data_IF_732344658961
#
_entry.id   IF_732344658961
#
_cell.length_a   1.000
_cell.length_b   1.000
_cell.length_c   1.000
_cell.angle_alpha   90.00
_cell.angle_beta   90.00
_cell.angle_gamma   90.00
#
_symmetry.space_group_name_H-M   'P 1'
#
loop_
_entity.id
_entity.type
_entity.pdbx_description
1 polymer ?
#
# COMPACT_ATOMS: atom_id res chain seq x y z
N UNK A 1 -24.34 1.74 -16.49
CA UNK A 1 -23.77 0.61 -16.07
C UNK A 1 -22.48 0.14 -16.52
N UNK A 2 -21.64 0.36 -15.27
CA UNK A 2 -19.94 -0.19 -15.57
C UNK A 2 -19.88 -1.43 -14.87
N UNK A 3 -19.28 -2.37 -16.05
CA UNK A 3 -18.88 -3.50 -15.89
C UNK A 3 -17.32 -3.39 -15.33
N UNK A 4 -17.44 -3.87 -13.60
CA UNK A 4 -16.58 -4.12 -13.03
C UNK A 4 -16.16 -5.48 -13.26
N UNK A 5 -15.09 -5.24 -14.86
CA UNK A 5 -13.91 -6.29 -15.15
C UNK A 5 -13.11 -6.84 -14.15
N UNK A 6 -13.75 -7.84 -13.62
CA UNK A 6 -12.12 -8.09 -12.16
C UNK A 6 -11.21 -8.87 -13.04
N UNK A 7 -10.50 -7.38 -13.42
CA UNK A 7 -8.74 -7.89 -13.96
C UNK A 7 -8.23 -8.88 -12.69
N UNK A 8 -8.69 -10.32 -12.91
CA UNK A 8 -7.86 -11.43 -12.03
C UNK A 8 -6.13 -11.08 -12.23
N UNK A 9 -5.51 -9.98 -11.83
CA UNK A 9 -4.20 -10.66 -11.82
C UNK A 9 -3.71 -11.99 -11.07
N UNK A 10 -3.31 -12.32 -12.40
CA UNK A 10 -2.70 -14.06 -12.79
C UNK A 10 -1.53 -14.10 -11.95
N UNK A 11 -1.28 -13.77 -10.85
CA UNK A 11 0.16 -13.41 -9.84
C UNK A 11 0.42 -15.09 -10.42
N UNK A 12 1.71 -14.49 -10.82
CA UNK A 12 2.09 -16.17 -11.95
C UNK A 12 2.98 -16.28 -10.56
N UNK A 13 3.35 -17.19 -9.26
CA UNK A 13 4.20 -17.03 -8.51
C UNK A 13 5.36 -17.62 -9.19
N UNK A 14 6.06 -17.05 -9.42
CA UNK A 14 7.58 -17.39 -9.93
C UNK A 14 8.15 -18.38 -8.72
N UNK A 15 8.18 -19.21 -8.70
CA UNK A 15 8.41 -20.58 -7.75
C UNK A 15 9.94 -20.08 -8.27
N UNK A 16 10.97 -20.04 -7.45
CA UNK A 16 12.42 -19.88 -7.84
C UNK A 16 12.73 -21.53 -8.71
N UNK A 17 12.90 -21.64 -9.97
CA UNK A 17 13.34 -22.72 -10.42
C UNK A 17 14.57 -23.14 -9.52
N UNK A 18 14.26 -24.74 -8.67
CA UNK A 18 15.72 -25.75 -7.88
C UNK A 18 16.83 -25.36 -8.93
N UNK A 19 17.79 -24.19 -8.97
CA UNK A 19 19.02 -24.74 -9.57
C UNK A 19 19.54 -26.00 -9.02
N UNK A 20 19.47 -27.16 -9.12
CA UNK A 20 19.84 -28.21 -9.17
C UNK A 20 21.26 -28.22 -9.01
N UNK A 21 22.47 -27.35 -8.28
CA UNK A 21 23.59 -27.38 -8.14
C UNK A 21 23.95 -28.80 -7.33
N UNK A 22 24.30 -29.90 -8.25
CA UNK A 22 24.91 -31.31 -7.78
C UNK A 22 26.61 -30.93 -7.96
N UNK A 23 26.86 -29.82 -6.87
CA UNK A 23 28.12 -30.24 -6.56
C UNK A 23 28.09 -31.14 -5.06
N UNK A 24 29.26 -32.17 -5.15
CA UNK A 24 29.51 -32.84 -4.34
C UNK A 24 29.28 -32.59 -3.16
N UNK A 25 27.68 -32.84 -2.66
CA UNK A 25 27.67 -32.53 -1.21
C UNK A 25 28.77 -33.30 -0.14
N UNK A 26 29.83 -32.92 0.34
CA UNK A 26 30.39 -33.31 1.68
C UNK A 26 29.29 -32.57 2.56
N UNK A 27 28.91 -34.60 2.64
CA UNK A 27 28.08 -34.78 3.97
C UNK A 27 28.14 -34.40 5.02
N UNK A 28 27.76 -32.85 5.50
CA UNK A 28 27.89 -32.50 6.71
C UNK A 28 27.11 -32.95 7.74
N UNK A 29 27.92 -34.10 8.48
CA UNK A 29 27.04 -34.44 9.34
C UNK A 29 26.97 -32.91 10.67
N UNK A 30 25.76 -33.49 10.70
CA UNK A 30 24.96 -32.79 11.63
C UNK A 30 25.72 -32.26 13.43
N UNK A 31 26.17 -30.86 13.37
CA UNK A 31 26.85 -31.07 14.28
C UNK A 31 25.85 -31.46 15.74
N UNK A 32 26.23 -32.75 16.44
CA UNK A 32 25.47 -33.21 17.42
C UNK A 32 24.70 -32.34 18.52
N UNK A 33 25.41 -31.38 18.72
CA UNK A 33 25.17 -30.20 19.64
C UNK A 33 24.16 -28.94 19.60
N UNK A 34 24.06 -29.14 17.61
CA UNK A 34 22.95 -28.20 17.52
C UNK A 34 21.69 -28.23 18.22
N UNK A 35 21.26 -27.52 19.28
CA UNK A 35 19.72 -27.39 19.46
C UNK A 35 18.91 -26.99 18.06
N UNK A 36 17.74 -28.76 18.08
CA UNK A 36 16.76 -28.30 17.29
C UNK A 36 16.00 -26.97 16.69
N UNK A 37 16.25 -26.01 15.30
CA UNK A 37 15.62 -25.12 15.30
C UNK A 37 14.26 -24.86 16.18
N UNK A 38 13.17 -26.30 16.56
CA UNK A 38 12.04 -25.93 17.03
C UNK A 38 12.35 -25.80 18.61
N UNK A 39 13.90 -26.18 19.05
CA UNK A 39 13.87 -25.99 20.85
C UNK A 39 13.87 -24.83 21.27
N UNK A 40 14.40 -23.86 20.37
CA UNK A 40 14.83 -22.12 20.73
C UNK A 40 13.58 -21.67 21.63
N UNK A 41 13.54 -21.06 22.78
CA UNK A 41 12.07 -20.56 23.52
C UNK A 41 11.92 -19.19 22.42
N UNK A 42 10.20 -19.02 22.11
CA UNK A 42 9.70 -17.73 21.58
C UNK A 42 9.71 -16.48 22.14
N UNK A 43 9.61 -15.30 21.07
CA UNK A 43 9.97 -14.33 21.88
C UNK A 43 8.23 -13.48 22.03
N UNK A 44 8.02 -12.74 22.67
CA UNK A 44 6.71 -11.83 22.37
C UNK A 44 7.18 -10.19 22.22
N UNK A 45 6.31 -9.52 21.31
CA UNK A 45 7.12 -7.92 21.05
C UNK A 45 5.92 -7.01 21.14
N UNK A 46 6.04 -6.08 21.10
CA UNK A 46 4.92 -5.17 21.23
C UNK A 46 5.73 -3.64 20.68
N UNK A 47 5.83 -3.32 18.70
CA UNK A 47 6.49 -2.63 18.68
C UNK A 47 5.25 -1.59 17.63
N UNK A 48 5.24 -0.05 17.94
CA UNK A 48 5.08 0.83 16.98
C UNK A 48 5.49 0.46 15.61
N UNK A 49 4.55 1.24 14.39
CA UNK A 49 4.86 0.84 13.54
C UNK A 49 4.72 1.84 12.68
N UNK A 50 5.43 2.63 11.76
CA UNK A 50 5.75 3.19 11.04
C UNK A 50 5.84 3.20 9.23
N UNK A 51 4.45 3.40 8.31
CA UNK A 51 4.68 3.11 7.14
C UNK A 51 4.83 3.94 5.62
N UNK A 52 5.53 4.13 4.64
CA UNK A 52 5.04 5.06 4.05
C UNK A 52 4.29 3.81 3.16
N UNK A 53 3.40 4.41 2.35
CA UNK A 53 2.25 3.85 1.07
C UNK A 53 1.99 4.35 0.26
N UNK A 54 2.58 3.81 -1.15
CA UNK A 54 2.39 4.60 -2.48
C UNK A 54 1.47 3.47 -3.44
N UNK A 55 0.24 3.90 -3.62
CA UNK A 55 0.26 3.20 -5.45
C UNK A 55 0.78 3.69 -6.67
N UNK A 56 1.74 2.83 -7.18
CA UNK A 56 2.73 3.36 -8.37
C UNK A 56 2.09 3.84 -9.50
N UNK A 57 2.11 5.01 -10.18
CA UNK A 57 1.92 5.63 -11.33
C UNK A 57 1.68 4.13 -12.31
N UNK A 58 2.31 3.44 -12.50
CA UNK A 58 1.99 2.21 -13.82
C UNK A 58 0.95 1.83 -13.48
N UNK A 59 0.21 1.60 -11.91
CA UNK A 59 -1.22 0.99 -11.97
C UNK A 59 -2.31 1.77 -12.28
N UNK A 60 -2.04 3.04 -11.93
CA UNK A 60 -3.10 3.86 -12.53
C UNK A 60 -3.49 4.55 -13.69
N UNK A 61 -2.05 4.71 -14.50
CA UNK A 61 -1.75 4.61 -15.96
C UNK A 61 -2.51 3.48 -16.79
N UNK A 62 -2.91 2.47 -16.11
CA UNK A 62 -3.33 1.16 -16.30
C UNK A 62 -4.85 1.57 -16.82
N UNK A 63 -5.46 2.21 -16.24
CA UNK A 63 -6.82 2.31 -15.43
C UNK A 63 -7.04 4.26 -16.32
N UNK A 64 -6.00 5.10 -16.13
CA UNK A 64 -6.92 6.84 -16.19
C UNK A 64 -5.77 6.83 -17.24
N UNK A 65 -6.63 7.94 -18.48
CA UNK A 65 -5.83 8.66 -19.05
C UNK A 65 -4.55 9.80 -18.43
N UNK A 66 -5.55 10.32 -17.77
CA UNK A 66 -4.72 11.36 -16.64
C UNK A 66 -5.32 11.52 -15.32
N UNK A 67 -4.31 11.43 -14.77
CA UNK A 67 -5.03 11.27 -12.81
C UNK A 67 -3.22 12.50 -12.42
N UNK A 68 -4.21 13.55 -11.42
CA UNK A 68 -3.00 14.36 -11.10
C UNK A 68 -3.25 14.43 -9.16
N UNK A 69 -2.55 15.05 -8.79
CA UNK A 69 -2.69 14.98 -7.32
C UNK A 69 -2.27 13.87 -6.63
N UNK A 70 -3.70 13.12 -6.15
CA UNK A 70 -3.67 11.75 -5.50
C UNK A 70 -2.40 10.91 -5.11
N UNK A 71 -2.08 10.55 -6.10
CA UNK A 71 -0.62 9.48 -6.58
C UNK A 71 0.54 10.24 -7.36
N UNK A 72 0.53 11.33 -7.73
CA UNK A 72 1.74 11.94 -8.22
C UNK A 72 2.39 12.47 -7.18
N UNK A 73 3.59 12.28 -6.34
CA UNK A 73 4.48 12.78 -5.91
C UNK A 73 4.31 13.65 -4.76
N UNK A 74 3.31 14.37 -4.21
CA UNK A 74 3.70 15.48 -3.71
C UNK A 74 2.41 14.61 -2.52
N UNK A 75 1.66 13.90 -2.22
CA UNK A 75 1.26 12.88 -1.36
C UNK A 75 1.28 11.60 -0.66
N UNK A 76 2.23 11.94 0.79
CA UNK A 76 2.93 11.25 1.41
C UNK A 76 1.52 10.40 2.55
N UNK A 77 1.36 9.24 1.95
CA UNK A 77 0.28 8.51 2.52
C UNK A 77 1.24 7.84 3.83
N UNK A 78 0.68 8.23 4.60
CA UNK A 78 1.60 7.43 6.30
C UNK A 78 0.77 6.42 6.45
N UNK A 79 1.02 5.53 7.30
CA UNK A 79 0.10 4.28 7.83
C UNK A 79 1.24 4.62 9.23
N UNK A 80 0.41 4.69 10.55
CA UNK A 80 0.61 4.37 11.53
C UNK A 80 0.25 3.19 12.47
N UNK A 81 0.75 2.56 13.31
CA UNK A 81 0.14 1.31 13.72
C UNK A 81 1.00 0.39 15.39
N UNK A 82 0.20 -0.42 15.88
CA UNK A 82 0.80 -0.84 16.91
C UNK A 82 0.93 -2.77 16.57
N UNK A 83 1.72 -3.12 16.76
CA UNK A 83 2.18 -4.57 16.27
C UNK A 83 2.06 -5.25 17.72
N UNK A 84 1.64 -6.33 17.58
CA UNK A 84 1.93 -7.49 18.74
C UNK A 84 2.40 -8.68 17.76
N UNK A 85 3.56 -9.21 18.10
CA UNK A 85 4.50 -10.47 17.59
C UNK A 85 4.94 -11.95 18.53
N UNK A 86 4.31 -12.68 17.84
CA UNK A 86 5.19 -13.80 18.89
C UNK A 86 5.48 -14.71 17.21
N UNK A 87 7.12 -14.54 18.03
CA UNK A 87 8.54 -14.78 16.49
C UNK A 87 9.39 -16.26 17.41
N UNK A 88 9.23 -17.11 16.50
CA UNK A 88 10.59 -18.68 16.74
C UNK A 88 11.42 -17.93 16.37
N UNK A 89 12.67 -17.50 16.65
CA UNK A 89 14.11 -17.17 15.31
C UNK A 89 14.15 -18.77 15.00
N UNK A 90 14.61 -18.49 13.52
CA UNK A 90 15.01 -19.12 11.94
C UNK A 90 13.75 -19.87 11.87
N UNK A 91 12.83 -19.55 12.20
CA UNK A 91 11.13 -20.38 12.13
C UNK A 91 10.49 -19.18 11.46
N UNK A 92 9.57 -18.92 12.43
CA UNK A 92 8.37 -18.28 12.00
C UNK A 92 8.05 -16.98 12.47
N UNK A 93 7.37 -16.05 12.47
CA UNK A 93 6.35 -14.69 13.39
C UNK A 93 5.46 -14.84 12.54
N UNK A 94 4.23 -14.98 14.15
CA UNK A 94 2.74 -14.54 13.60
C UNK A 94 2.24 -12.84 14.39
N UNK A 95 1.75 -11.89 13.54
CA UNK A 95 2.02 -10.73 14.03
C UNK A 95 0.30 -10.42 13.91
N UNK A 96 -0.45 -9.51 14.94
CA UNK A 96 -1.54 -8.69 14.79
C UNK A 96 -1.28 -7.21 14.65
N UNK A 97 -0.99 -6.70 13.54
CA UNK A 97 -1.53 -5.15 13.90
C UNK A 97 -2.63 -4.84 13.91
N UNK A 98 -2.93 -3.79 14.40
CA UNK A 98 -3.98 -2.34 14.20
C UNK A 98 -3.43 -1.09 13.95
N UNK A 99 -3.62 -0.55 12.60
CA UNK A 99 -3.15 0.80 12.12
C UNK A 99 -4.35 1.52 11.42
N UNK A 100 -3.83 2.84 11.26
CA UNK A 100 -4.69 3.48 10.63
C UNK A 100 -3.64 4.19 9.57
N UNK A 101 -4.24 4.02 8.41
CA UNK A 101 -3.39 4.74 6.72
C UNK A 101 -4.26 5.85 6.57
N UNK A 102 -3.50 7.05 5.85
CA UNK A 102 -4.23 8.07 5.38
C UNK A 102 -3.94 7.66 4.05
N UNK A 103 -4.96 8.55 3.76
CA UNK A 103 -5.45 8.03 2.14
C UNK A 103 -5.54 9.54 1.27
N UNK A 104 -5.88 10.51 2.30
CA UNK A 104 -5.67 11.76 2.02
C UNK A 104 -4.04 11.90 0.46
N UNK A 105 -4.93 12.20 -0.15
CA UNK A 105 -3.91 12.29 -1.13
C UNK A 105 -4.37 13.78 -2.05
N UNK A 106 -3.65 15.05 -2.26
CA UNK A 106 -4.16 15.60 -3.10
C UNK A 106 -5.32 16.19 -4.09
N UNK A 107 -6.07 17.12 -4.43
CA UNK A 107 -6.78 17.24 -5.58
C UNK A 107 -6.33 16.98 -6.93
N UNK A 108 -7.18 16.56 -7.58
CA UNK A 108 -6.04 16.04 -9.05
C UNK A 108 -7.65 15.69 -10.27
N UNK A 109 -7.45 16.04 -11.44
CA UNK A 109 -7.79 15.60 -12.47
C UNK A 109 -8.18 14.00 -12.46
N UNK A 110 -9.36 13.59 -13.18
CA UNK A 110 -9.22 12.21 -13.63
C UNK A 110 -9.74 12.04 -14.49
N UNK A 111 -9.54 11.25 -15.55
CA UNK A 111 -10.07 11.22 -16.50
C UNK A 111 -9.57 9.37 -17.05
N UNK A 112 -10.76 8.86 -17.24
CA UNK A 112 -10.51 7.35 -18.04
C UNK A 112 -10.06 6.83 -19.47
N UNK A 113 -9.48 6.17 -19.63
CA UNK A 113 -8.84 5.72 -21.04
C UNK A 113 -10.44 5.85 -21.69
N UNK A 114 -10.00 6.80 -22.88
CA UNK A 114 -10.71 6.48 -24.05
C UNK A 114 -11.46 7.62 -23.52
N UNK A 115 -11.63 8.39 -22.80
CA UNK A 115 -13.33 9.58 -22.57
C UNK A 115 -12.72 11.04 -23.01
N UNK A 116 -13.45 11.35 -23.48
CA UNK A 116 -13.07 12.15 -23.95
C UNK A 116 -13.03 13.93 -22.63
N UNK A 117 -12.12 15.08 -23.37
CA UNK A 117 -11.64 15.89 -21.97
C UNK A 117 -12.90 16.54 -21.40
N UNK A 118 -14.31 16.59 -22.12
CA UNK A 118 -15.10 17.16 -21.51
C UNK A 118 -15.49 16.18 -20.42
N UNK A 119 -15.50 15.02 -20.44
CA UNK A 119 -15.93 14.00 -19.44
C UNK A 119 -14.71 13.91 -17.94
N UNK A 120 -13.66 14.84 -17.98
CA UNK A 120 -12.73 15.11 -17.09
C UNK A 120 -13.62 15.63 -15.64
N UNK A 121 -13.24 14.66 -14.93
CA UNK A 121 -13.64 15.20 -13.37
C UNK A 121 -12.83 15.51 -12.59
N UNK A 122 -12.44 16.65 -11.38
CA UNK A 122 -12.07 17.43 -10.90
C UNK A 122 -12.16 15.91 -9.25
N UNK A 123 -11.00 15.68 -8.85
CA UNK A 123 -11.66 15.25 -7.68
C UNK A 123 -10.72 15.35 -5.89
N UNK A 124 -11.55 15.86 -4.93
CA UNK A 124 -11.08 15.95 -3.63
C UNK A 124 -11.26 14.67 -3.05
N UNK A 125 -10.26 14.37 -2.18
CA UNK A 125 -10.45 13.21 -1.03
C UNK A 125 -9.87 13.71 0.15
N UNK A 126 -10.23 13.43 1.97
CA UNK A 126 -10.44 12.64 2.86
C UNK A 126 -9.94 11.59 3.41
N UNK A 127 -9.92 10.34 2.66
CA UNK A 127 -10.34 8.99 2.77
C UNK A 127 -8.99 8.54 3.48
N UNK A 128 -9.05 8.10 5.09
CA UNK A 128 -8.21 7.07 5.95
C UNK A 128 -9.06 5.75 6.02
N UNK A 129 -7.85 4.95 6.51
CA UNK A 129 -8.38 3.71 7.15
C UNK A 129 -8.17 3.23 8.25
N UNK A 130 -8.67 2.59 9.17
CA UNK A 130 -8.31 2.50 10.11
C UNK A 130 -8.55 0.30 10.55
N UNK A 131 -7.37 -0.41 10.19
CA UNK A 131 -7.78 -1.73 10.10
C UNK A 131 -6.83 -2.11 10.57
N UNK A 132 -7.17 -3.64 10.89
CA UNK A 132 -6.64 -4.64 12.03
C UNK A 132 -6.32 -5.95 10.74
N UNK A 133 -4.63 -6.41 11.08
CA UNK A 133 -4.40 -7.48 10.03
C UNK A 133 -3.34 -8.18 10.74
N UNK A 134 -3.64 -9.64 10.36
CA UNK A 134 -2.83 -10.70 10.89
C UNK A 134 -1.88 -11.09 9.72
N UNK A 135 -0.49 -10.95 10.61
CA UNK A 135 0.61 -11.62 9.05
C UNK A 135 1.14 -12.65 9.59
N UNK A 136 1.84 -13.42 9.05
CA UNK A 136 2.78 -15.02 9.06
C UNK A 136 4.32 -14.38 8.10
N UNK A 137 5.07 -14.39 8.44
CA UNK A 137 6.21 -14.59 7.78
C UNK A 137 7.01 -15.54 8.83
N UNK A 138 7.56 -15.89 7.25
CA UNK A 138 8.75 -17.12 7.75
C UNK A 138 9.93 -15.89 7.81
N UNK A 139 10.65 -17.02 9.09
CA UNK A 139 12.48 -16.45 9.57
C UNK A 139 13.17 -17.00 8.84
N UNK A 140 14.09 -16.61 8.05
CA UNK A 140 15.95 -16.86 8.04
C UNK A 140 16.51 -16.41 8.29
N UNK A 141 18.23 -16.93 9.06
CA UNK A 141 19.12 -16.26 10.03
C UNK A 141 19.91 -15.76 9.12
N UNK A 142 20.55 -14.65 8.65
CA UNK A 142 21.22 -13.88 7.96
C UNK A 142 22.53 -14.01 8.54
N UNK A 143 22.31 -13.81 9.72
CA UNK A 143 23.73 -13.50 10.84
C UNK A 143 24.03 -15.45 11.39
N UNK A 144 25.34 -15.08 11.98
CA UNK A 144 25.71 -16.46 12.97
C UNK A 144 25.22 -16.39 13.72
N UNK A 145 25.18 -15.15 15.01
CA UNK A 145 24.77 -14.63 15.89
C UNK A 145 23.19 -15.25 16.17
N UNK A 146 22.56 -15.00 14.96
CA UNK A 146 21.45 -14.94 14.75
C UNK A 146 20.46 -14.04 15.17
N UNK A 147 20.87 -13.06 15.02
CA UNK A 147 20.99 -11.20 15.95
C UNK A 147 19.62 -10.86 14.39
N UNK A 148 19.79 -11.06 12.86
CA UNK A 148 19.50 -10.78 12.11
C UNK A 148 18.75 -11.93 11.01
N UNK A 149 17.38 -11.54 10.82
CA UNK A 149 16.88 -12.48 10.13
C UNK A 149 16.27 -11.83 9.32
N UNK A 150 16.43 -12.58 7.78
CA UNK A 150 15.23 -12.33 7.09
C UNK A 150 13.88 -12.47 6.97
N UNK A 151 12.99 -11.71 6.99
CA UNK A 151 11.32 -12.01 6.88
C UNK A 151 10.71 -11.88 5.73
N UNK A 152 9.42 -12.87 5.41
CA UNK A 152 8.93 -12.81 4.12
C UNK A 152 7.41 -13.77 4.31
N UNK A 153 6.40 -13.07 4.20
CA UNK A 153 5.18 -13.76 4.17
C UNK A 153 3.93 -13.11 3.08
N UNK A 154 2.83 -13.49 4.04
CA UNK A 154 2.07 -12.21 3.80
C UNK A 154 0.71 -12.38 4.88
N UNK A 155 -0.12 -11.65 4.78
CA UNK A 155 -1.30 -10.90 5.83
C UNK A 155 -2.25 -11.32 5.53
N UNK A 156 -3.48 -10.89 6.50
CA UNK A 156 -4.81 -10.85 5.92
C UNK A 156 -5.58 -10.17 6.82
N UNK A 157 -6.62 -9.22 6.59
CA UNK A 157 -7.00 -8.16 7.41
C UNK A 157 -8.39 -7.78 6.92
N UNK A 158 -9.17 -6.63 7.83
CA UNK A 158 -9.94 -5.83 7.41
C UNK A 158 -9.72 -4.53 7.77
N UNK A 159 -10.44 -3.43 6.77
CA UNK A 159 -10.14 -2.54 7.22
C UNK A 159 -11.40 -1.56 7.20
N UNK A 160 -11.50 -0.81 7.93
CA UNK A 160 -12.94 0.10 8.11
C UNK A 160 -12.03 1.31 7.12
N UNK A 161 -12.97 1.65 6.26
CA UNK A 161 -12.99 3.05 5.57
C UNK A 161 -13.49 4.31 5.91
N UNK A 162 -13.19 5.19 6.03
CA UNK A 162 -13.52 6.76 6.68
C UNK A 162 -13.21 8.01 6.21
N UNK A 163 -14.24 8.97 5.75
CA UNK A 163 -13.87 10.23 5.19
C UNK A 163 -14.88 10.38 4.11
N UNK A 164 -14.22 11.03 3.17
CA UNK A 164 -15.05 11.53 2.19
C UNK A 164 -14.37 11.57 0.49
N UNK A 165 -14.82 11.13 -0.59
CA UNK A 165 -14.40 11.32 -1.64
C UNK A 165 -15.75 12.44 -2.52
N UNK A 166 -15.05 13.30 -2.97
CA UNK A 166 -15.85 14.62 -3.67
C UNK A 166 -15.38 14.36 -5.39
N UNK A 167 -16.09 14.38 -5.89
CA UNK A 167 -16.48 14.65 -7.40
C UNK A 167 -16.79 15.97 -7.56
N UNK A 168 -15.92 16.93 -8.32
CA UNK A 168 -16.61 18.10 -8.91
C UNK A 168 -16.89 18.15 -10.62
N UNK A 169 -17.99 18.45 -11.12
CA UNK A 169 -18.52 18.38 -12.17
C UNK A 169 -17.28 19.75 -13.17
N UNK A 170 -16.60 19.38 -13.95
CA UNK A 170 -15.79 20.96 -14.64
C UNK A 170 -16.31 21.25 -16.04
N UNK A 171 -16.51 22.59 -15.80
CA UNK A 171 -17.10 23.11 -16.92
C UNK A 171 -16.85 23.55 -17.85
N UNK A 172 -16.28 22.25 -18.56
CA UNK A 172 -15.18 22.93 -20.02
C UNK A 172 -15.31 23.77 -20.89
N UNK A 173 -16.48 24.43 -20.57
CA UNK A 173 -16.90 25.79 -21.69
C UNK A 173 -16.54 27.02 -20.46
N UNK A 174 -15.47 26.97 -19.82
CA UNK A 174 -15.01 27.97 -19.23
C UNK A 174 -13.39 27.64 -19.11
N UNK A 175 -13.27 26.48 -19.27
CA UNK A 175 -11.32 26.33 -19.48
C UNK A 175 -10.69 27.11 -20.21
N UNK A 176 -9.93 28.00 -19.58
CA UNK A 176 -9.11 28.74 -20.28
C UNK A 176 -8.26 28.29 -21.51
N UNK A 177 -8.63 29.00 -22.94
CA UNK A 177 -8.01 28.68 -23.83
C UNK A 177 -8.42 26.85 -24.78
N UNK A 178 -9.46 26.58 -24.16
CA UNK A 178 -9.33 25.78 -25.04
C UNK A 178 -10.55 25.94 -25.84
N UNK A 179 -10.49 25.37 -27.70
CA UNK A 179 -11.32 25.52 -28.15
C UNK A 179 -12.38 24.28 -27.91
N UNK A 180 -13.34 24.64 -28.93
CA UNK A 180 -14.73 23.37 -29.74
C UNK A 180 -13.89 22.16 -29.57
N UNK A 181 -12.95 22.09 -30.64
CA UNK A 181 -12.61 20.69 -31.24
C UNK A 181 -11.66 19.94 -30.24
N UNK A 182 -10.98 20.83 -29.16
CA UNK A 182 -10.27 20.05 -28.25
C UNK A 182 -11.29 19.82 -27.25
N UNK A 183 -12.09 20.20 -26.45
CA UNK A 183 -13.32 19.70 -25.99
C UNK A 183 -13.75 18.22 -26.34
N UNK A 184 -13.96 17.88 -27.48
CA UNK A 184 -14.19 16.74 -27.92
C UNK A 184 -12.96 16.04 -28.31
N UNK A 185 -11.63 16.16 -27.91
CA UNK A 185 -10.69 15.89 -28.11
C UNK A 185 -10.42 14.40 -26.84
N UNK A 186 -10.13 13.32 -27.09
CA UNK A 186 -9.71 12.50 -26.42
C UNK A 186 -7.98 12.45 -25.15
N UNK A 187 -7.22 13.75 -25.90
CA UNK A 187 -6.15 14.34 -25.31
C UNK A 187 -5.96 14.94 -24.42
N UNK A 188 -5.47 13.90 -23.37
CA UNK A 188 -6.08 14.32 -21.85
C UNK A 188 -4.82 15.69 -21.61
N UNK A 189 -3.68 15.69 -22.44
CA UNK A 189 -2.42 16.70 -22.10
C UNK A 189 -3.29 18.09 -22.07
N UNK A 190 -4.57 18.50 -22.77
CA UNK A 190 -5.31 19.79 -22.82
C UNK A 190 -5.92 19.94 -21.27
N UNK A 191 -6.34 18.96 -20.46
CA UNK A 191 -7.10 19.28 -19.34
C UNK A 191 -6.05 20.56 -18.44
N UNK A 192 -4.75 20.45 -19.29
CA UNK A 192 -3.84 21.37 -18.01
C UNK A 192 -4.07 22.92 -18.45
N UNK A 193 -4.96 23.21 -19.38
CA UNK A 193 -5.73 24.31 -19.79
C UNK A 193 -7.29 24.82 -19.10
N UNK A 194 -7.56 23.36 -17.90
CA UNK A 194 -8.82 23.47 -17.46
C UNK A 194 -9.00 24.21 -16.30
N UNK A 195 -7.85 25.55 -16.55
CA UNK A 195 -8.44 26.48 -15.11
C UNK A 195 -8.92 27.68 -15.74
N UNK A 196 -9.34 28.63 -14.59
CA UNK A 196 -9.84 29.65 -14.45
C UNK A 196 -8.63 30.73 -14.88
N UNK A 197 -8.70 32.47 -15.04
CA UNK A 197 -8.32 33.26 -14.95
C UNK A 197 -7.29 33.81 -13.38
N UNK A 198 -7.90 33.15 -12.62
CA UNK A 198 -7.14 32.78 -11.12
C UNK A 198 -6.90 31.77 -10.74
N UNK A 199 -6.61 30.99 -11.50
CA UNK A 199 -5.89 29.51 -11.53
C UNK A 199 -6.55 28.19 -10.82
N UNK A 200 -7.88 28.47 -10.41
CA UNK A 200 -8.78 27.34 -10.02
C UNK A 200 -9.00 26.73 -11.13
N UNK A 201 -9.67 25.39 -10.89
CA UNK A 201 -9.91 24.86 -11.63
C UNK A 201 -11.72 25.19 -11.95
N UNK A 202 -12.02 24.85 -13.43
CA UNK A 202 -13.02 26.05 -14.02
C UNK A 202 -14.04 24.74 -13.59
N UNK A 203 -14.58 24.92 -12.74
CA UNK A 203 -15.65 24.29 -12.22
C UNK A 203 -17.40 24.81 -12.50
N UNK A 204 -18.37 23.62 -13.06
CA UNK A 204 -19.80 24.16 -12.55
C UNK A 204 -20.08 24.49 -11.57
N UNK A 205 -20.85 25.69 -11.65
CA UNK A 205 -20.95 26.28 -10.17
C UNK A 205 -23.22 25.93 -10.49
N UNK A 206 -23.47 25.94 -8.79
CA UNK A 206 -24.78 25.51 -8.62
C UNK A 206 -25.04 26.67 -7.62
N UNK A 207 -25.61 27.73 -7.05
CA UNK A 207 -26.06 28.99 -6.44
C UNK A 207 -24.34 29.59 -6.31
N UNK A 208 -23.26 29.60 -7.36
CA UNK A 208 -22.59 30.31 -7.17
C UNK A 208 -21.29 29.34 -6.27
N UNK A 209 -21.50 28.50 -6.31
CA UNK A 209 -20.55 27.57 -5.38
C UNK A 209 -20.30 26.19 -6.37
N UNK A 210 -18.84 25.44 -6.22
CA UNK A 210 -18.69 24.19 -7.16
C UNK A 210 -19.83 23.55 -6.76
N UNK A 211 -20.46 22.80 -7.79
CA UNK A 211 -21.24 21.80 -8.17
C UNK A 211 -20.30 20.87 -7.98
N UNK A 212 -20.75 19.58 -6.96
CA UNK A 212 -19.98 18.21 -6.18
C UNK A 212 -21.12 16.81 -6.02
N UNK A 213 -20.77 15.91 -6.05
CA UNK A 213 -21.12 14.97 -6.26
C UNK A 213 -20.06 13.88 -4.93
N UNK A 214 -20.74 14.28 -3.65
CA UNK A 214 -20.01 12.58 -2.71
C UNK A 214 -19.72 11.09 -3.26
N UNK A 215 -19.07 11.12 -3.39
CA UNK A 215 -19.06 9.38 -3.87
C UNK A 215 -19.37 8.34 -3.07
N UNK A 216 -20.75 8.06 -2.53
CA UNK A 216 -21.45 6.94 -1.85
C UNK A 216 -21.31 5.84 -1.91
N UNK A 217 -20.18 4.99 -2.96
CA UNK A 217 -19.94 3.89 -3.11
C UNK A 217 -19.22 3.58 -2.92
N UNK A 218 -18.30 4.11 -1.82
CA UNK A 218 -16.77 3.84 -1.36
C UNK A 218 -17.40 2.69 -0.03
N UNK A 219 -17.65 1.09 -0.51
CA UNK A 219 -17.61 0.20 0.74
C UNK A 219 -16.46 0.83 2.19
N UNK A 220 -17.64 0.64 3.12
CA UNK A 220 -16.81 0.77 4.49
C UNK A 220 -16.08 -0.04 5.39
N UNK A 221 -16.35 -1.28 4.34
CA UNK A 221 -15.23 -2.05 4.82
C UNK A 221 -14.63 -2.20 3.63
N UNK A 222 -13.33 -2.76 3.46
CA UNK A 222 -12.31 -3.09 2.49
C UNK A 222 -11.75 -4.86 3.42
N UNK A 223 -11.92 -5.81 2.58
CA UNK A 223 -10.57 -6.63 2.98
C UNK A 223 -8.91 -6.13 2.70
N UNK A 224 -7.98 -6.81 3.40
CA UNK A 224 -6.69 -6.54 3.15
C UNK A 224 -6.18 -7.50 3.13
N UNK A 225 -5.62 -8.19 1.90
CA UNK A 225 -4.38 -8.68 1.43
C UNK A 225 -2.59 -8.36 1.33
N UNK A 226 -1.44 -8.58 2.21
CA UNK A 226 -0.68 -8.36 1.80
C UNK A 226 0.54 -8.97 1.62
N UNK A 227 1.33 -8.93 1.01
CA UNK A 227 2.65 -9.92 0.58
C UNK A 227 4.09 -8.91 0.96
N UNK A 228 5.21 -9.39 1.75
CA UNK A 228 6.19 -8.74 2.23
C UNK A 228 7.38 -9.27 2.41
N UNK A 229 8.42 -8.45 2.35
CA UNK A 229 9.87 -9.27 2.67
C UNK A 229 10.18 -8.00 3.36
N UNK A 230 11.15 -8.60 4.40
CA UNK A 230 12.12 -7.57 5.39
C UNK A 230 12.99 -8.12 6.06
N UNK A 231 13.69 -7.16 7.30
CA UNK A 231 14.93 -7.83 8.02
C UNK A 231 13.99 -7.10 9.78
N UNK A 232 14.86 -8.34 10.50
CA UNK A 232 14.57 -8.46 11.76
C UNK A 232 15.59 -8.48 12.20
N UNK A 233 15.98 -7.12 13.23
CA UNK A 233 17.43 -6.60 13.83
C UNK A 233 16.97 -7.13 15.41
N UNK A 234 17.56 -7.74 16.28
CA UNK A 234 17.53 -7.73 17.85
C UNK A 234 18.52 -7.61 18.12
N UNK A 235 18.36 -6.21 18.89
CA UNK A 235 19.42 -5.22 19.34
C UNK A 235 20.05 -5.33 20.79
N UNK A 236 18.81 -6.31 21.66
CA UNK A 236 19.48 -6.27 22.82
C UNK A 236 18.35 -7.31 23.61
N UNK A 237 18.16 -7.68 24.21
CA UNK A 237 17.69 -8.82 24.94
C UNK A 237 15.97 -8.91 24.87
N UNK A 238 15.70 -7.22 25.18
CA UNK A 238 14.68 -6.52 24.67
C UNK A 238 14.44 -5.58 23.85
N UNK A 239 14.68 -5.66 23.10
CA UNK A 239 14.98 -4.31 21.42
C UNK A 239 14.88 -5.51 20.26
N UNK A 240 14.19 -5.16 20.04
CA UNK A 240 13.63 -5.67 18.12
C UNK A 240 13.13 -4.55 17.26
N UNK A 241 14.19 -4.23 15.68
CA UNK A 241 14.01 -3.35 14.96
C UNK A 241 13.55 -4.35 13.66
N UNK A 242 12.52 -3.60 13.08
CA UNK A 242 11.57 -4.38 11.61
C UNK A 242 11.67 -3.27 10.93
N UNK A 243 12.25 -3.78 9.58
CA UNK A 243 12.04 -3.03 8.25
C UNK A 243 11.28 -4.00 7.42
N UNK A 244 10.36 -3.68 6.49
CA UNK A 244 9.34 -4.51 6.18
C UNK A 244 9.15 -3.56 4.92
N UNK A 245 9.08 -4.19 3.20
CA UNK A 245 8.61 -3.67 2.42
C UNK A 245 7.76 -4.57 1.32
N UNK A 246 6.51 -4.10 0.65
CA UNK A 246 5.66 -4.98 0.31
C UNK A 246 4.91 -4.45 -0.58
N UNK A 247 3.65 -5.11 -0.76
CA UNK A 247 2.55 -4.69 -1.26
C UNK A 247 1.57 -5.26 -0.65
N UNK A 248 0.37 -4.55 -0.18
CA UNK A 248 -0.64 -4.57 0.52
C UNK A 248 -2.07 -3.87 0.12
N UNK A 249 -3.13 -4.78 -0.92
CA UNK A 249 -4.22 -4.27 -1.33
C UNK A 249 -5.42 -4.12 -0.17
N UNK A 250 -5.79 -2.83 -0.24
CA UNK A 250 -5.99 -2.19 -1.77
C UNK A 250 -5.06 -0.85 -1.80
N UNK A 251 -4.09 -0.77 -0.35
CA UNK A 251 -3.62 0.40 -0.07
C UNK A 251 -2.39 0.61 -1.00
N UNK A 252 -1.62 -0.34 -1.64
CA UNK A 252 -0.67 -0.07 -2.88
C UNK A 252 1.09 -0.56 -1.94
N UNK A 253 1.82 -0.38 -2.71
CA UNK A 253 3.31 -0.58 -1.95
C UNK A 253 3.54 -0.21 -0.98
N UNK A 254 4.06 -0.51 0.10
CA UNK A 254 4.52 0.26 1.29
C UNK A 254 5.82 -0.28 1.68
N UNK A 255 6.98 0.91 2.10
CA UNK A 255 8.04 0.39 3.06
C UNK A 255 8.00 0.90 4.44
N UNK A 256 8.44 0.19 5.26
CA UNK A 256 7.91 0.63 6.73
C UNK A 256 8.84 0.25 7.68
N UNK A 257 8.92 0.78 8.82
CA UNK A 257 9.62 0.69 10.14
C UNK A 257 8.76 0.38 11.46
N UNK A 258 9.97 -0.71 12.53
CA UNK A 258 8.73 -1.17 13.38
C UNK A 258 10.00 -0.81 14.76
N UNK A 259 9.95 -0.61 15.49
CA UNK A 259 10.79 -0.76 16.79
C UNK A 259 10.45 -1.25 18.12
N UNK A 260 10.39 -2.17 18.79
CA UNK A 260 9.88 -2.75 19.72
C UNK A 260 10.45 -3.27 21.17
N UNK A 261 9.40 -3.68 22.36
CA UNK A 261 10.14 -4.22 23.26
C UNK A 261 9.58 -5.59 22.96
N UNK A 262 10.65 -6.64 23.41
CA UNK A 262 10.57 -7.73 23.20
C UNK A 262 10.73 -8.72 24.75
N UNK A 263 10.34 -9.66 25.07
CA UNK A 263 10.70 -10.66 26.33
C UNK A 263 10.10 -11.83 25.58
N UNK A 264 10.86 -12.98 26.15
CA UNK A 264 11.31 -14.57 26.26
C UNK A 264 10.02 -14.99 26.78
N UNK A 265 9.44 -15.73 26.14
CA UNK A 265 8.28 -16.64 26.53
C UNK A 265 8.54 -17.58 27.93
N UNK A 266 7.36 -17.53 29.05
CA UNK A 266 8.01 -18.04 30.44
C UNK A 266 8.75 -17.45 31.40
N UNK A 267 8.68 -15.74 30.85
CA UNK A 267 9.21 -14.80 31.80
C UNK A 267 8.09 -13.87 32.35
#
# INVERSE_FOLDING_TARGET
>A
MARFSAVLLSLSLLLPAAVSAQDEAEVYAPDVNETPRFSRPGFYAISPTVSYVNIPNFVLDSVFSRHTGMWEGDAVNLSYGLSWSYSRPDAYEISATVQQTSMATGDGYWLQEGDRVEEADWTTNNLSTLGVETQFHWLAGLSGDGRTQLAYGFGLGVAKVSGEFKKYDLDVGRCSGLTNEERLSTDAALLDKCFTETGDPAFVLDGGKPKFIVEDKIPPFVPMLSASIGLRQTLSENAVLGLDMGIRAPQGLFVGVSAGYQWRQGE
#
